data_IF_330873188391
#
_entry.id   IF_330873188391
#
_cell.length_a   1.000
_cell.length_b   1.000
_cell.length_c   1.000
_cell.angle_alpha   90.00
_cell.angle_beta   90.00
_cell.angle_gamma   90.00
#
_symmetry.space_group_name_H-M   'P 1'
#
loop_
_entity.id
_entity.type
_entity.pdbx_description
1 polymer ?
#
# COMPACT_ATOMS: atom_id res chain seq x y z
N UNK A 1 -26.23 3.36 -13.54
CA UNK A 1 -25.64 3.45 -12.46
C UNK A 1 -24.34 3.68 -12.38
N UNK A 2 -23.83 4.49 -11.78
CA UNK A 2 -22.98 4.99 -11.82
C UNK A 2 -21.84 3.99 -10.90
N UNK A 3 -20.35 3.99 -11.18
CA UNK A 3 -19.59 3.66 -11.12
C UNK A 3 -18.81 3.78 -9.22
N UNK A 4 -19.37 4.88 -8.61
CA UNK A 4 -19.70 5.10 -7.57
C UNK A 4 -21.13 4.13 -6.61
N UNK A 5 -22.34 4.56 -7.30
CA UNK A 5 -23.39 3.54 -6.70
C UNK A 5 -22.75 2.11 -6.89
N UNK A 6 -22.37 1.42 -7.50
CA UNK A 6 -21.77 -0.13 -7.64
C UNK A 6 -21.00 -0.19 -6.76
N UNK A 7 -19.97 0.49 -6.20
CA UNK A 7 -19.09 0.43 -5.13
C UNK A 7 -19.90 0.43 -4.01
N UNK A 8 -20.44 1.72 -3.69
CA UNK A 8 -20.98 1.64 -2.41
C UNK A 8 -22.25 0.22 -2.06
N UNK A 9 -22.69 -0.11 -3.30
CA UNK A 9 -23.44 -1.39 -3.07
C UNK A 9 -23.21 -2.37 -2.90
N UNK A 10 -21.52 -2.79 -2.77
CA UNK A 10 -20.50 -3.98 -2.87
C UNK A 10 -19.82 -4.04 -4.20
N UNK A 11 -20.05 -4.06 -4.96
CA UNK A 11 -19.39 -4.34 -6.10
C UNK A 11 -18.04 -3.90 -6.72
N UNK A 12 -16.70 -3.65 -5.43
CA UNK A 12 -15.54 -3.20 -5.24
C UNK A 12 -14.55 -3.86 -5.93
N UNK A 13 -14.29 -4.90 -6.34
CA UNK A 13 -13.52 -5.35 -7.13
C UNK A 13 -13.81 -5.40 -8.22
N UNK A 14 -15.16 -5.45 -8.96
CA UNK A 14 -15.84 -5.42 -9.84
C UNK A 14 -15.29 -4.39 -10.47
N UNK A 15 -16.11 -3.03 -9.90
CA UNK A 15 -15.88 -1.87 -10.47
C UNK A 15 -14.15 -1.16 -10.89
N UNK A 16 -12.91 -1.23 -9.64
CA UNK A 16 -12.27 -1.26 -9.96
C UNK A 16 -11.19 -1.89 -11.09
N UNK A 17 -11.87 -3.57 -11.94
CA UNK A 17 -11.46 -3.67 -13.08
C UNK A 17 -12.10 -2.94 -13.81
N UNK A 18 -13.51 -3.00 -13.61
CA UNK A 18 -13.69 -1.86 -14.90
C UNK A 18 -12.88 -0.64 -15.16
N UNK A 19 -13.09 0.24 -13.86
CA UNK A 19 -12.32 1.16 -13.84
C UNK A 19 -10.53 1.20 -14.64
N UNK A 20 -9.85 0.51 -14.42
CA UNK A 20 -8.51 -0.24 -14.67
C UNK A 20 -8.76 -0.63 -16.27
N UNK A 21 -10.07 -0.95 -16.88
CA UNK A 21 -9.89 -1.43 -18.51
C UNK A 21 -10.04 -0.32 -19.10
N UNK A 22 -10.44 0.81 -17.97
CA UNK A 22 -10.76 2.53 -19.46
C UNK A 22 -9.73 2.89 -20.18
N UNK A 23 -8.62 2.59 -19.35
CA UNK A 23 -7.05 2.84 -19.62
C UNK A 23 -7.03 4.49 -18.99
N UNK A 24 -6.35 5.24 -19.79
CA UNK A 24 -6.16 6.64 -19.09
C UNK A 24 -7.45 7.37 -18.92
N UNK A 25 -7.61 8.11 -18.00
CA UNK A 25 -8.83 8.61 -17.37
C UNK A 25 -8.21 10.05 -17.25
N UNK A 26 -8.36 11.43 -18.19
CA UNK A 26 -8.12 12.28 -18.29
C UNK A 26 -9.07 13.14 -17.65
N UNK A 27 -9.05 14.60 -17.21
CA UNK A 27 -10.20 15.50 -17.19
C UNK A 27 -10.76 15.31 -18.18
N UNK A 28 -12.42 15.05 -18.26
CA UNK A 28 -13.17 15.87 -18.96
C UNK A 28 -13.64 14.59 -19.62
N UNK A 29 -13.23 13.30 -19.37
CA UNK A 29 -13.70 11.82 -19.62
C UNK A 29 -14.79 11.57 -19.26
N UNK A 30 -15.80 11.17 -20.21
CA UNK A 30 -16.88 10.86 -19.53
C UNK A 30 -17.50 10.48 -17.79
N UNK A 31 -16.44 9.43 -17.64
CA UNK A 31 -16.08 8.78 -16.43
C UNK A 31 -15.42 9.74 -15.13
N UNK A 32 -14.39 10.29 -15.56
CA UNK A 32 -13.50 10.95 -14.98
C UNK A 32 -13.82 11.52 -13.35
N UNK A 33 -14.93 11.85 -13.30
CA UNK A 33 -15.41 12.26 -11.88
C UNK A 33 -16.28 10.95 -10.96
N UNK A 34 -16.60 10.10 -11.55
CA UNK A 34 -17.21 8.58 -10.93
C UNK A 34 -15.90 8.18 -10.99
N UNK A 35 -15.33 7.89 -10.95
CA UNK A 35 -13.82 7.40 -10.88
C UNK A 35 -13.54 8.38 -9.99
N UNK A 36 -13.13 9.72 -9.94
CA UNK A 36 -12.68 10.08 -9.21
C UNK A 36 -13.42 10.16 -7.61
N UNK A 37 -14.73 9.91 -8.05
CA UNK A 37 -15.54 9.47 -6.39
C UNK A 37 -15.19 7.78 -5.99
N UNK A 38 -15.10 7.17 -6.75
CA UNK A 38 -14.71 5.98 -6.40
C UNK A 38 -13.38 5.52 -5.64
N UNK A 39 -12.48 6.16 -6.32
CA UNK A 39 -10.76 6.48 -5.15
C UNK A 39 -11.11 7.54 -4.44
N UNK A 40 -11.80 8.38 -4.43
CA UNK A 40 -12.04 9.40 -2.80
C UNK A 40 -12.60 8.60 -1.76
N UNK A 41 -13.72 7.51 -2.13
CA UNK A 41 -14.54 6.70 -0.77
C UNK A 41 -13.42 5.54 -1.04
N UNK A 42 -12.60 4.58 -1.89
CA UNK A 42 -11.99 4.22 -1.20
C UNK A 42 -10.85 4.33 -0.37
N UNK A 43 -10.02 5.79 -0.10
CA UNK A 43 -9.58 5.69 0.41
C UNK A 43 -9.91 6.58 1.75
N UNK A 44 -11.56 6.80 1.83
CA UNK A 44 -11.74 7.35 2.98
C UNK A 44 -12.02 5.70 3.66
N UNK A 45 -12.06 5.06 3.11
CA UNK A 45 -11.93 3.40 3.91
C UNK A 45 -10.61 3.24 4.37
N UNK A 46 -9.82 3.03 3.43
CA UNK A 46 -8.63 3.22 3.95
C UNK A 46 -7.77 4.15 4.65
N UNK A 47 -8.17 5.18 5.02
CA UNK A 47 -7.95 5.93 6.45
C UNK A 47 -8.71 5.09 7.78
N UNK A 48 -9.33 4.75 7.35
CA UNK A 48 -10.39 4.29 8.73
C UNK A 48 -9.94 3.00 9.12
N UNK A 49 -8.98 2.44 7.94
CA UNK A 49 -8.43 0.88 8.80
C UNK A 49 -6.97 1.61 9.25
N UNK A 50 -6.36 2.53 8.33
CA UNK A 50 -4.82 3.39 9.00
C UNK A 50 -5.06 3.51 10.26
N UNK A 51 -6.12 4.26 10.67
CA UNK A 51 -5.96 5.23 11.90
C UNK A 51 -6.38 3.80 13.36
N UNK A 52 -7.54 2.98 12.76
CA UNK A 52 -7.50 1.71 13.43
C UNK A 52 -6.47 0.59 13.78
N UNK A 53 -5.85 0.17 12.24
CA UNK A 53 -4.37 -0.50 12.74
C UNK A 53 -3.44 0.06 13.40
N UNK A 54 -2.98 0.87 13.32
CA UNK A 54 -1.92 2.29 13.96
C UNK A 54 -2.35 1.87 15.73
N UNK A 55 -3.38 2.30 16.07
CA UNK A 55 -4.31 2.07 17.43
C UNK A 55 -3.79 0.91 17.81
N UNK A 56 -4.71 -0.47 17.18
CA UNK A 56 -4.20 -1.72 17.88
C UNK A 56 -3.20 -2.38 17.89
N UNK A 57 -1.68 -1.78 17.07
CA UNK A 57 -0.47 -1.68 17.18
C UNK A 57 0.19 -1.10 18.12
N UNK A 58 -0.11 0.18 18.49
CA UNK A 58 0.15 0.23 19.89
C UNK A 58 -0.60 -0.75 20.79
N UNK A 59 -1.42 -0.49 20.88
CA UNK A 59 -2.20 -1.25 22.07
C UNK A 59 -1.46 -2.48 22.37
N UNK A 60 -1.48 -3.48 21.27
CA UNK A 60 -0.78 -4.69 21.33
C UNK A 60 0.78 -4.80 21.67
N UNK A 61 1.29 -3.85 21.65
CA UNK A 61 3.02 -3.51 22.01
C UNK A 61 3.94 -3.59 21.32
N UNK A 62 3.25 -3.90 19.48
CA UNK A 62 4.32 -2.98 19.01
C UNK A 62 4.46 -2.14 18.44
N UNK A 63 6.31 -1.87 18.33
CA UNK A 63 6.97 -0.34 18.35
C UNK A 63 7.56 -0.26 17.10
N UNK A 64 6.59 0.63 16.78
CA UNK A 64 6.49 1.64 15.28
C UNK A 64 8.16 2.20 15.11
N UNK A 65 8.85 2.00 14.13
CA UNK A 65 10.28 2.76 13.84
C UNK A 65 10.20 4.76 14.10
N UNK A 66 8.86 5.36 14.19
CA UNK A 66 8.73 6.83 14.37
C UNK A 66 7.34 6.58 15.16
N UNK A 67 6.65 6.28 16.02
CA UNK A 67 4.98 6.47 16.57
C UNK A 67 4.45 7.50 16.27
N UNK A 68 5.19 8.92 16.82
CA UNK A 68 4.51 10.10 16.44
C UNK A 68 4.44 10.21 14.98
N UNK A 69 4.70 9.40 13.99
CA UNK A 69 4.69 9.41 12.68
C UNK A 69 4.20 8.44 11.47
N UNK A 70 4.12 7.53 12.54
CA UNK A 70 3.35 6.68 12.05
C UNK A 70 2.51 6.59 10.99
N UNK A 71 1.50 7.75 10.91
CA UNK A 71 0.39 8.15 10.34
C UNK A 71 0.65 9.56 10.24
N UNK A 72 0.27 9.89 9.11
CA UNK A 72 0.45 11.77 9.40
C UNK A 72 -0.57 11.74 8.54
N UNK A 73 -1.89 12.27 8.96
CA UNK A 73 -3.29 12.41 7.80
C UNK A 73 -2.61 14.00 6.95
N UNK A 74 -3.72 13.97 5.85
CA UNK A 74 -3.33 15.17 4.83
C UNK A 74 -3.37 16.37 5.34
N UNK A 75 -2.26 17.26 5.06
CA UNK A 75 -2.53 18.83 4.77
C UNK A 75 -3.72 19.45 4.66
N UNK A 76 -3.88 20.85 5.28
CA UNK A 76 -5.00 20.94 5.11
C UNK A 76 -4.70 21.78 3.99
N UNK A 77 -4.04 22.08 2.93
CA UNK A 77 -3.70 22.54 1.49
C UNK A 77 -2.81 21.07 0.73
N UNK A 78 -3.45 20.14 0.75
CA UNK A 78 -2.58 18.92 0.33
C UNK A 78 -2.90 18.93 -0.87
N UNK A 79 -4.65 19.40 -1.32
CA UNK A 79 -4.75 19.80 -2.97
C UNK A 79 -3.95 20.33 -3.76
N UNK A 80 -3.76 21.80 -3.54
CA UNK A 80 -2.87 22.30 -3.78
C UNK A 80 -1.28 22.11 -4.16
N UNK A 81 -0.94 21.29 -2.93
CA UNK A 81 0.40 20.40 -2.55
C UNK A 81 0.45 19.58 -3.98
N UNK A 82 -0.77 18.45 -4.09
CA UNK A 82 -0.73 18.05 -5.34
C UNK A 82 -0.71 18.52 -6.48
N UNK A 83 -1.36 19.34 -6.80
CA UNK A 83 -1.21 20.16 -8.06
C UNK A 83 -0.21 21.19 -8.78
N UNK A 84 0.72 20.97 -7.30
CA UNK A 84 2.22 21.49 -7.53
C UNK A 84 3.27 20.31 -8.27
N UNK A 85 2.98 19.24 -7.14
CA UNK A 85 3.52 18.42 -7.50
C UNK A 85 3.36 17.91 -9.00
N UNK A 86 2.03 17.71 -9.76
CA UNK A 86 1.46 17.15 -10.70
C UNK A 86 1.95 18.00 -11.98
N UNK A 87 2.30 19.24 -11.87
CA UNK A 87 2.65 20.24 -12.25
C UNK A 87 4.04 19.95 -12.99
N UNK A 88 4.82 19.39 -12.04
CA UNK A 88 7.04 19.33 -12.04
C UNK A 88 6.99 17.89 -12.84
N UNK A 89 6.29 16.64 -11.75
CA UNK A 89 6.23 15.35 -12.34
C UNK A 89 5.28 14.66 -13.46
N UNK A 90 4.72 15.54 -13.70
CA UNK A 90 2.99 15.02 -14.48
C UNK A 90 2.23 14.53 -13.75
N UNK A 91 0.83 13.93 -14.01
CA UNK A 91 -0.54 13.59 -13.47
C UNK A 91 0.05 12.31 -12.48
N UNK A 92 -1.09 11.56 -11.39
CA UNK A 92 -0.70 10.98 -10.93
C UNK A 92 -2.31 9.84 -11.16
N UNK A 93 -1.84 8.78 -11.26
CA UNK A 93 -3.02 7.90 -10.79
C UNK A 93 -4.08 8.66 -10.13
N UNK A 94 -5.58 8.21 -10.62
CA UNK A 94 -6.37 8.59 -9.42
C UNK A 94 -6.30 8.36 -8.05
N UNK A 95 -6.20 6.55 -7.84
CA UNK A 95 -6.09 5.91 -6.55
C UNK A 95 -4.60 6.88 -5.83
N UNK A 96 -3.73 7.16 -6.55
CA UNK A 96 -2.18 7.58 -5.54
C UNK A 96 -3.11 9.10 -4.97
N UNK A 97 -3.42 10.15 -6.13
CA UNK A 97 -4.18 11.54 -6.00
C UNK A 97 -5.48 11.27 -4.62
N UNK A 98 -5.62 10.03 -4.68
CA UNK A 98 -6.92 10.21 -3.42
C UNK A 98 -6.13 9.96 -1.99
N UNK A 99 -5.11 8.72 -2.83
CA UNK A 99 -4.67 8.84 -1.31
C UNK A 99 -3.84 9.73 -0.55
N UNK A 100 -3.22 10.50 -0.89
CA UNK A 100 -2.94 12.01 -0.43
C UNK A 100 -3.89 13.04 -0.18
N UNK A 101 -4.94 12.88 -0.99
CA UNK A 101 -6.01 13.69 -0.59
C UNK A 101 -6.58 13.37 0.97
N UNK A 102 -6.95 11.89 0.72
CA UNK A 102 -7.42 11.67 2.05
C UNK A 102 -6.96 10.50 3.26
N UNK A 103 -5.75 9.75 2.75
CA UNK A 103 -5.16 9.40 4.01
C UNK A 103 -4.18 10.26 4.67
N UNK A 104 -2.94 10.61 3.34
CA UNK A 104 -1.75 11.05 3.89
C UNK A 104 -0.29 10.18 3.66
N UNK A 105 0.13 10.12 4.45
CA UNK A 105 1.25 9.34 4.78
C UNK A 105 1.33 8.35 5.63
N UNK A 106 1.93 6.79 5.42
CA UNK A 106 1.74 5.49 6.79
C UNK A 106 3.22 5.47 6.63
N UNK A 107 3.65 5.09 8.09
CA UNK A 107 4.64 4.06 8.21
C UNK A 107 4.56 3.09 9.59
N UNK A 108 4.03 1.64 9.03
CA UNK A 108 3.99 1.01 9.95
C UNK A 108 5.00 0.07 10.16
N UNK A 109 6.17 0.77 9.56
CA UNK A 109 7.81 -0.07 9.94
C UNK A 109 8.04 -0.70 11.52
N UNK A 110 8.41 -1.55 11.70
CA UNK A 110 8.91 -1.88 13.14
C UNK A 110 10.24 -1.12 13.35
N UNK A 111 10.13 -0.51 14.79
CA UNK A 111 11.91 -0.08 15.05
C UNK A 111 12.30 -1.64 15.34
N UNK A 112 13.97 -1.35 15.08
CA UNK A 112 14.95 -2.25 15.06
C UNK A 112 15.08 -2.74 16.68
N UNK A 113 14.54 -2.02 17.63
CA UNK A 113 14.76 -2.55 19.05
C UNK A 113 13.71 -3.49 19.28
N UNK A 114 12.73 -3.64 18.21
CA UNK A 114 11.82 -4.84 18.40
C UNK A 114 11.63 -5.90 17.48
N UNK A 115 12.46 -5.26 16.34
CA UNK A 115 12.76 -6.55 15.47
C UNK A 115 13.41 -7.55 15.20
N UNK A 116 13.10 -8.95 15.39
CA UNK A 116 13.42 -9.89 15.33
C UNK A 116 13.74 -10.62 14.03
N UNK A 117 14.61 -10.71 12.81
CA UNK A 117 15.06 -11.02 12.17
C UNK A 117 14.66 -12.64 11.83
N UNK A 118 14.85 -13.34 10.56
CA UNK A 118 13.89 -14.53 10.43
C UNK A 118 15.10 -15.54 10.73
N UNK A 119 16.66 -15.18 10.56
CA UNK A 119 17.68 -16.40 11.12
C UNK A 119 18.04 -16.05 12.73
N UNK A 120 17.62 -14.87 13.33
CA UNK A 120 17.62 -14.75 14.27
C UNK A 120 16.66 -15.45 15.39
N UNK A 121 15.54 -15.50 14.58
CA UNK A 121 14.58 -16.42 15.30
C UNK A 121 14.58 -17.69 15.11
N UNK A 122 15.01 -18.24 14.26
CA UNK A 122 15.31 -19.95 13.90
C UNK A 122 16.52 -19.98 14.71
N UNK A 123 17.16 -19.34 14.87
CA UNK A 123 18.26 -19.84 16.15
C UNK A 123 18.40 -19.66 17.69
N UNK A 124 16.64 -19.16 17.78
CA UNK A 124 16.49 -18.59 19.24
C UNK A 124 15.68 -19.95 19.80
N UNK A 125 16.65 -19.54 21.33
CA UNK A 125 16.39 -21.19 22.28
C UNK A 125 15.01 -20.85 22.74
N UNK A 126 14.27 -19.79 22.58
CA UNK A 126 12.86 -19.84 22.77
C UNK A 126 11.64 -19.31 22.18
N UNK A 127 10.67 -19.77 22.04
CA UNK A 127 10.10 -18.82 20.69
C UNK A 127 10.02 -17.44 20.91
N UNK A 128 9.88 -16.95 20.04
CA UNK A 128 10.14 -15.33 19.51
C UNK A 128 8.31 -15.28 19.59
N UNK A 129 7.96 -14.13 20.18
CA UNK A 129 6.23 -13.38 20.20
C UNK A 129 6.26 -13.15 18.68
N UNK A 130 5.15 -13.10 18.34
CA UNK A 130 4.61 -12.93 16.83
C UNK A 130 4.69 -10.87 16.83
N UNK A 131 4.83 -10.19 17.62
CA UNK A 131 5.00 -9.27 17.85
C UNK A 131 5.96 -8.95 17.34
N UNK A 132 6.95 -9.35 17.95
CA UNK A 132 8.54 -9.14 17.91
C UNK A 132 8.71 -9.10 16.57
N UNK A 133 8.64 -10.10 15.90
CA UNK A 133 8.82 -10.14 13.90
C UNK A 133 7.96 -10.00 13.22
N UNK A 134 6.76 -9.27 13.58
CA UNK A 134 5.50 -9.11 12.24
C UNK A 134 6.00 -8.11 11.11
N UNK A 135 6.81 -7.10 11.83
CA UNK A 135 8.06 -6.30 10.75
C UNK A 135 8.46 -6.81 9.35
N UNK A 136 8.66 -8.25 9.69
CA UNK A 136 8.99 -9.42 8.44
C UNK A 136 8.10 -9.55 7.44
N UNK A 137 6.92 -8.99 7.64
CA UNK A 137 6.01 -9.65 6.46
C UNK A 137 4.95 -7.94 6.12
N UNK A 138 6.15 -7.09 5.14
CA UNK A 138 5.80 -6.33 4.48
C UNK A 138 4.69 -5.17 5.39
N UNK A 139 4.86 -4.62 6.06
CA UNK A 139 4.42 -3.32 6.58
C UNK A 139 3.80 -2.14 5.77
N UNK A 140 2.37 -1.56 6.29
CA UNK A 140 2.31 -0.77 5.41
C UNK A 140 3.07 0.62 5.20
N UNK A 141 3.70 0.97 4.65
CA UNK A 141 4.33 2.14 4.18
C UNK A 141 4.03 2.36 3.11
N UNK A 142 3.70 4.26 3.17
CA UNK A 142 3.56 5.49 1.63
C UNK A 142 3.88 6.39 2.34
N UNK A 143 5.38 6.69 1.57
CA UNK A 143 5.94 7.69 1.76
C UNK A 143 5.51 8.80 1.77
N UNK A 144 5.84 10.53 2.10
CA UNK A 144 5.54 12.06 1.95
C UNK A 144 5.81 12.04 0.37
N UNK A 145 5.14 12.85 -0.21
CA UNK A 145 4.83 13.19 -1.63
C UNK A 145 6.28 14.70 -1.16
N UNK A 146 6.61 15.16 -0.11
CA UNK A 146 7.53 15.71 -0.41
C UNK A 146 9.56 14.76 -0.32
N UNK A 147 9.27 13.61 -0.20
CA UNK A 147 10.36 12.68 -0.62
C UNK A 147 10.35 12.65 -1.80
N UNK A 148 11.37 13.65 -2.59
CA UNK A 148 11.42 13.74 -4.24
C UNK A 148 12.40 12.93 -4.38
N UNK A 149 12.57 11.52 -4.38
CA UNK A 149 13.40 10.59 -4.95
C UNK A 149 12.55 9.75 -5.96
N UNK A 150 13.14 10.41 -7.40
CA UNK A 150 12.93 9.84 -8.11
C UNK A 150 13.61 9.91 -9.46
N UNK A 151 13.54 8.50 -9.71
CA UNK A 151 15.02 7.88 -10.98
C UNK A 151 14.10 7.52 -12.19
N UNK A 152 15.27 7.84 -13.00
CA UNK A 152 14.58 7.67 -14.58
C UNK A 152 14.59 6.46 -14.78
N UNK A 153 13.76 5.65 -15.14
CA UNK A 153 13.88 4.35 -16.04
C UNK A 153 14.15 4.22 -17.27
N UNK A 154 15.18 3.34 -17.77
CA UNK A 154 15.16 3.56 -18.89
C UNK A 154 14.51 2.63 -20.21
N UNK A 155 14.54 1.85 -19.53
CA UNK A 155 13.40 0.44 -19.88
C UNK A 155 12.30 1.42 -20.47
N UNK A 156 11.60 2.14 -19.33
CA UNK A 156 9.92 2.25 -19.50
C UNK A 156 9.92 3.74 -19.86
N UNK A 157 11.33 4.58 -20.10
CA UNK A 157 11.24 5.92 -20.43
C UNK A 157 10.04 6.43 -19.84
N UNK A 158 10.49 6.57 -18.13
CA UNK A 158 9.25 7.34 -17.39
C UNK A 158 9.90 7.79 -16.27
N UNK A 159 9.72 8.64 -14.99
CA UNK A 159 10.26 8.51 -13.88
C UNK A 159 9.85 7.74 -13.03
N UNK A 160 10.40 6.80 -12.59
CA UNK A 160 10.26 5.72 -11.24
C UNK A 160 10.40 6.82 -9.88
N UNK A 161 8.98 6.65 -9.52
CA UNK A 161 8.91 7.53 -8.24
C UNK A 161 8.82 6.83 -7.30
N UNK A 162 9.70 7.22 -6.14
CA UNK A 162 9.66 6.45 -5.14
C UNK A 162 8.54 6.18 -3.93
N UNK A 163 7.78 5.26 -3.83
CA UNK A 163 6.73 5.28 -3.29
C UNK A 163 6.45 4.66 -1.80
N UNK A 164 7.11 3.37 -1.46
CA UNK A 164 7.56 3.18 -0.25
C UNK A 164 9.10 1.82 -0.09
N UNK A 165 9.59 2.40 0.77
CA UNK A 165 10.90 0.72 1.04
C UNK A 165 10.25 -0.11 0.75
N UNK A 166 10.77 -1.14 0.36
CA UNK A 166 10.67 -2.78 -0.03
C UNK A 166 11.04 -3.32 1.20
N UNK A 167 10.14 -4.19 0.93
CA UNK A 167 10.36 -5.45 1.94
C UNK A 167 11.15 -5.84 2.77
N UNK A 168 12.21 -6.15 2.14
CA UNK A 168 13.94 -6.14 2.74
C UNK A 168 14.08 -4.92 3.72
N UNK A 169 13.89 -3.75 3.25
CA UNK A 169 14.64 -2.66 4.15
C UNK A 169 13.51 -2.72 4.89
N UNK A 170 12.53 -2.90 5.02
CA UNK A 170 11.00 -2.98 6.06
C UNK A 170 11.90 -3.69 6.88
N UNK A 171 11.90 -4.99 6.89
CA UNK A 171 12.39 -5.86 7.78
C UNK A 171 14.27 -5.64 8.01
N UNK A 172 14.83 -4.62 7.88
CA UNK A 172 16.05 -4.07 7.82
C UNK A 172 17.15 -5.35 7.56
N UNK A 173 16.66 -5.57 6.20
CA UNK A 173 17.81 -6.61 5.00
C UNK A 173 18.55 -5.68 4.14
N UNK A 174 19.42 -6.43 4.27
CA UNK A 174 20.26 -5.25 2.93
C UNK A 174 19.91 -5.45 1.65
N UNK A 175 19.60 -5.23 0.59
CA UNK A 175 19.63 -5.48 -0.37
C UNK A 175 17.92 -5.13 -1.18
N UNK A 176 17.38 -5.37 -2.20
CA UNK A 176 15.96 -4.91 -2.29
C UNK A 176 15.77 -3.88 -3.46
N UNK A 177 14.70 -3.76 -4.13
CA UNK A 177 14.32 -2.65 -5.32
C UNK A 177 13.53 -1.83 -4.38
N UNK A 178 13.30 -0.81 -4.42
CA UNK A 178 11.94 0.19 -3.43
C UNK A 178 10.87 0.24 -4.50
N UNK A 179 9.67 0.01 -3.44
CA UNK A 179 8.56 0.25 -4.28
C UNK A 179 7.98 1.42 -5.04
N UNK A 180 8.10 1.78 -5.96
CA UNK A 180 7.78 2.45 -6.80
C UNK A 180 6.66 2.65 -8.22
N UNK A 181 6.14 3.92 -8.30
CA UNK A 181 5.36 4.08 -9.36
C UNK A 181 5.93 4.77 -10.22
N UNK A 182 5.25 4.31 -11.49
CA UNK A 182 6.04 5.32 -12.94
C UNK A 182 5.06 6.64 -13.31
N UNK A 183 5.86 7.48 -13.15
CA UNK A 183 4.71 9.03 -13.85
C UNK A 183 5.26 9.40 -14.93
N UNK A 184 4.57 10.56 -15.90
CA UNK A 184 3.11 10.42 -15.63
C UNK A 184 2.40 8.98 -15.56
N UNK A 185 1.17 8.86 -15.03
CA UNK A 185 0.39 8.29 -14.91
C UNK A 185 -1.07 9.07 -14.94
N UNK A 186 -2.22 8.80 -16.20
CA UNK A 186 -3.29 9.31 -16.06
C UNK A 186 -4.66 8.45 -15.94
N UNK A 187 -4.06 7.04 -15.43
CA UNK A 187 -5.02 6.02 -14.96
C UNK A 187 -5.88 6.02 -13.53
N UNK A 188 -6.76 5.55 -13.67
CA UNK A 188 -7.60 5.26 -12.26
C UNK A 188 -6.86 4.45 -11.24
N UNK A 189 -6.41 3.61 -11.53
CA UNK A 189 -4.92 2.39 -10.16
C UNK A 189 -3.68 2.45 -11.59
N UNK A 190 -2.75 2.45 -10.72
CA UNK A 190 -1.60 1.59 -10.98
C UNK A 190 -0.79 0.40 -10.80
N UNK A 191 0.00 0.05 -11.11
CA UNK A 191 0.74 -1.22 -10.78
C UNK A 191 2.41 -0.50 -10.05
N UNK A 192 2.37 -1.58 -8.50
CA UNK A 192 3.52 -0.97 -7.75
C UNK A 192 4.24 -1.74 -8.13
N UNK A 193 5.76 -1.18 -8.94
CA UNK A 193 6.87 -1.66 -9.27
C UNK A 193 7.69 -1.90 -8.21
N UNK A 194 8.87 -2.87 -8.34
CA UNK A 194 9.71 -2.98 -7.07
C UNK A 194 9.24 -4.25 -6.14
N UNK A 195 7.66 -4.61 -6.96
CA UNK A 195 7.73 -6.14 -5.65
C UNK A 195 8.19 -7.09 -6.78
N UNK A 196 8.55 -8.62 -5.39
CA UNK A 196 9.35 -9.55 -6.17
C UNK A 196 9.76 -9.68 -7.13
N UNK A 197 10.34 -9.10 -8.34
CA UNK A 197 11.59 -9.18 -8.45
C UNK A 197 11.95 -8.21 -9.90
N UNK A 198 12.96 -8.28 -10.57
CA UNK A 198 13.60 -6.91 -11.47
C UNK A 198 12.76 -6.72 -12.50
N UNK A 199 11.53 -7.60 -12.99
CA UNK A 199 11.19 -8.15 -14.16
C UNK A 199 9.33 -7.66 -14.00
N UNK A 200 9.10 -7.63 -12.52
CA UNK A 200 7.46 -6.87 -12.05
C UNK A 200 6.82 -7.70 -12.20
N UNK A 201 7.11 -9.10 -12.51
CA UNK A 201 5.66 -10.02 -13.00
C UNK A 201 4.77 -9.95 -12.04
N UNK A 202 4.97 -10.17 -10.95
CA UNK A 202 4.32 -9.60 -9.78
C UNK A 202 3.72 -8.71 -9.22
N UNK A 203 3.96 -7.29 -9.84
CA UNK A 203 3.46 -6.27 -9.29
C UNK A 203 1.71 -5.78 -8.87
N UNK A 204 1.52 -5.40 -7.86
CA UNK A 204 0.35 -5.49 -7.23
C UNK A 204 -0.50 -4.27 -7.73
N UNK A 205 -1.84 -4.32 -7.91
CA UNK A 205 -2.25 -2.81 -8.44
C UNK A 205 -2.53 -2.49 -6.90
N UNK A 206 -2.08 -1.04 -6.76
CA UNK A 206 -2.20 -0.50 -5.57
C UNK A 206 -2.99 -0.37 -4.83
N UNK A 207 -4.60 -0.50 -5.24
CA UNK A 207 -5.67 -0.63 -4.59
C UNK A 207 -5.81 -1.92 -3.74
N UNK A 208 -5.11 -3.05 -5.11
CA UNK A 208 -5.21 -4.46 -4.52
C UNK A 208 -4.22 -4.95 -2.95
N UNK A 209 -3.12 -4.01 -3.60
CA UNK A 209 -2.43 -4.35 -2.52
C UNK A 209 -3.22 -3.84 -1.15
N UNK A 210 -3.01 -2.28 -1.18
CA UNK A 210 -4.15 -1.82 0.00
C UNK A 210 -4.97 -2.73 0.43
N UNK A 211 -5.87 -3.49 -0.29
CA UNK A 211 -6.80 -4.21 0.19
C UNK A 211 -6.32 -6.11 1.03
N UNK A 212 -5.19 -6.47 0.00
CA UNK A 212 -4.58 -7.47 0.77
C UNK A 212 -3.87 -7.37 1.96
N UNK A 213 -2.94 -6.06 2.16
CA UNK A 213 -2.44 -5.13 3.48
C UNK A 213 -3.44 -5.15 4.78
N UNK A 214 -4.88 -4.76 4.39
CA UNK A 214 -5.62 -4.91 5.57
C UNK A 214 -6.30 -6.15 5.37
N UNK A 215 -6.22 -6.97 4.82
CA UNK A 215 -6.64 -8.59 5.28
C UNK A 215 -5.39 -9.04 6.17
N UNK A 216 -4.22 -8.86 5.75
CA UNK A 216 -3.05 -9.03 6.82
C UNK A 216 -3.25 -8.24 8.01
N UNK A 217 -4.06 -7.24 8.04
CA UNK A 217 -3.99 -6.44 9.70
C UNK A 217 -2.52 -5.46 9.60
N UNK A 218 -2.70 -4.80 8.18
CA UNK A 218 -1.48 -3.77 7.62
C UNK A 218 -0.40 -4.04 7.16
N UNK A 219 -0.08 -5.36 6.90
CA UNK A 219 0.78 -6.12 6.70
C UNK A 219 0.35 -7.12 5.69
N UNK A 220 1.34 -6.40 4.49
CA UNK A 220 1.44 -7.40 2.48
C UNK A 220 1.11 -8.81 2.69
N UNK A 221 2.62 -9.57 3.93
CA UNK A 221 2.95 -10.84 3.99
C UNK A 221 3.90 -10.79 2.94
N UNK A 222 4.31 -12.10 2.82
CA UNK A 222 5.46 -12.81 2.44
C UNK A 222 5.56 -12.77 0.93
N UNK A 223 6.51 -13.10 0.35
CA UNK A 223 6.90 -13.48 -0.97
C UNK A 223 6.44 -15.04 -1.18
N UNK A 224 5.74 -15.77 -2.49
CA UNK A 224 5.62 -17.21 -2.15
C UNK A 224 6.64 -17.69 -3.05
N UNK A 225 7.24 -19.04 -2.92
CA UNK A 225 8.38 -19.30 -3.54
C UNK A 225 8.27 -20.77 -3.40
N UNK A 226 7.96 -21.12 -5.09
CA UNK A 226 7.95 -22.50 -5.59
C UNK A 226 8.93 -23.01 -6.64
N UNK A 227 10.34 -24.44 -6.26
CA UNK A 227 11.03 -24.64 -7.09
C UNK A 227 11.79 -23.40 -6.98
N UNK A 228 12.20 -22.96 -6.03
CA UNK A 228 13.40 -21.66 -6.11
C UNK A 228 13.04 -20.39 -6.79
N UNK A 229 11.40 -20.50 -7.57
CA UNK A 229 10.50 -19.28 -8.72
C UNK A 229 9.91 -18.40 -7.54
N UNK A 230 9.99 -17.20 -7.77
CA UNK A 230 8.70 -16.63 -7.06
C UNK A 230 6.99 -16.35 -7.94
N UNK A 231 6.10 -17.53 -7.26
CA UNK A 231 4.82 -17.80 -8.03
C UNK A 231 4.11 -16.48 -7.20
N UNK A 232 4.33 -15.67 -6.35
CA UNK A 232 3.23 -14.97 -5.59
C UNK A 232 3.49 -14.23 -4.34
N UNK A 233 2.46 -13.82 -3.66
CA UNK A 233 2.66 -12.98 -1.88
C UNK A 233 1.78 -14.19 -1.77
N UNK A 234 1.62 -13.89 -0.26
CA UNK A 234 0.81 -14.51 1.04
C UNK A 234 0.43 -13.55 2.04
N UNK A 235 -0.74 -13.57 2.13
CA UNK A 235 -0.85 -12.88 3.43
C UNK A 235 -0.46 -13.81 4.72
N UNK A 236 -0.03 -12.77 5.73
CA UNK A 236 0.93 -13.13 7.02
C UNK A 236 0.24 -14.08 7.55
N UNK A 237 0.57 -15.57 7.67
CA UNK A 237 0.33 -16.55 9.14
C UNK A 237 0.80 -16.59 10.46
N UNK A 238 0.05 -15.29 10.77
CA UNK A 238 0.16 -14.99 12.56
C UNK A 238 -0.84 -14.78 12.86
N UNK A 239 -1.00 -14.96 14.23
CA UNK A 239 -2.52 -14.63 14.84
C UNK A 239 -2.68 -13.23 15.29
N UNK A 240 -1.42 -12.94 15.68
CA UNK A 240 -1.21 -11.05 15.26
C UNK A 240 -1.69 -10.40 14.27
N UNK A 241 -1.37 -10.56 13.14
CA UNK A 241 -2.12 -9.97 12.02
C UNK A 241 -3.47 -10.31 11.84
N UNK A 242 -3.64 -11.24 11.92
CA UNK A 242 -5.15 -12.00 12.13
C UNK A 242 -6.00 -10.84 13.18
N UNK A 243 -5.53 -10.94 14.35
CA UNK A 243 -6.49 -9.82 15.36
C UNK A 243 -6.52 -8.58 14.53
N UNK A 244 -5.34 -8.06 14.01
CA UNK A 244 -5.20 -6.63 13.76
C UNK A 244 -6.13 -6.44 13.13
N UNK A 245 -6.28 -7.63 11.89
CA UNK A 245 -7.49 -7.33 10.62
C UNK A 245 -8.96 -7.24 10.72
N UNK A 246 -9.05 -7.56 12.04
CA UNK A 246 -11.11 -8.03 12.82
C UNK A 246 -11.50 -6.78 12.85
N UNK A 247 -12.58 -6.43 11.76
CA UNK A 247 -13.71 -5.85 11.72
C UNK A 247 -13.24 -4.16 10.95
N UNK A 248 -12.17 -4.09 10.18
CA UNK A 248 -11.51 -3.45 9.50
C UNK A 248 -12.76 -3.39 8.29
N UNK A 249 -13.06 -2.06 7.91
CA UNK A 249 -13.59 -1.42 6.44
C UNK A 249 -13.05 -2.02 5.40
N UNK A 250 -14.42 -3.05 4.60
CA UNK A 250 -13.96 -3.61 3.30
C UNK A 250 -13.34 -2.59 2.23
N UNK A 251 -12.11 -3.37 1.57
CA UNK A 251 -12.02 -2.64 0.13
C UNK A 251 -12.70 -2.71 -0.88
N UNK A 252 -12.64 -4.42 -0.36
CA UNK A 252 -12.98 -5.16 -1.75
C UNK A 252 -14.67 -5.66 -1.57
N UNK A 253 -14.93 -6.58 -2.33
CA UNK A 253 -15.96 -7.55 -2.09
C UNK A 253 -16.38 -8.18 -0.51
N UNK A 254 -17.24 -8.02 -0.13
CA UNK A 254 -16.91 -9.46 1.07
C UNK A 254 -16.71 -10.78 0.78
N UNK A 255 -16.12 -11.44 0.93
CA UNK A 255 -15.81 -12.95 0.65
C UNK A 255 -16.33 -13.58 2.20
N UNK A 256 -17.99 -14.24 1.29
CA UNK A 256 -17.95 -15.10 2.23
C UNK A 256 -17.14 -16.09 3.72
N UNK A 257 -16.65 -15.83 4.65
CA UNK A 257 -16.29 -16.20 5.75
C UNK A 257 -16.03 -17.72 5.43
#
# INVERSE_FOLDING_TARGET
MGFLDRYLSGDRERVWAELRALGLIERGHAQYDDARAVAAETMRRVRGNVEMVRTRLIDAGYELVAQGRAHVPPAADASAQLDAFERKHGSLPLSLRAFYEFVGTVNFMQSANQLVQWHKREDAPEPVAEVSYAGEYDPLVVQSLHHEDAEWDDRRRKHAWYLAPDECHKANYSGGMNYHVLLPDNGADFRIYGICNEEDRFGDWFVDYLRETFRGGGFRGGIAIDEDEVVGRELPDLAFTRQLAVGLEEIGDERNA
#
